data_IF_422325792433
#
_entry.id   IF_422325792433
#
_cell.length_a   1.000
_cell.length_b   1.000
_cell.length_c   1.000
_cell.angle_alpha   90.00
_cell.angle_beta   90.00
_cell.angle_gamma   90.00
#
_symmetry.space_group_name_H-M   'P 1'
#
loop_
_entity.id
_entity.type
_entity.pdbx_description
1 polymer ?
#
# COMPACT_ATOMS: atom_id res chain seq x y z
N UNK A 1 19.32 30.97 -93.66
CA UNK A 1 20.73 30.05 -93.94
C UNK A 1 21.53 29.61 -93.48
N UNK A 2 21.60 28.33 -93.70
CA UNK A 2 23.02 27.75 -93.31
C UNK A 2 22.51 26.88 -91.65
N UNK A 3 21.81 26.22 -91.76
CA UNK A 3 22.35 24.55 -91.54
C UNK A 3 23.56 24.51 -90.81
N UNK A 4 23.31 23.38 -89.79
CA UNK A 4 24.01 22.17 -90.14
C UNK A 4 23.77 21.33 -88.15
N UNK A 5 23.47 20.54 -88.23
CA UNK A 5 23.89 18.81 -88.50
C UNK A 5 24.08 18.44 -87.12
N UNK A 6 23.19 17.84 -86.48
CA UNK A 6 23.15 16.19 -85.53
C UNK A 6 24.95 15.37 -85.44
N UNK A 7 25.22 15.37 -84.02
CA UNK A 7 25.67 13.96 -84.00
C UNK A 7 25.00 13.70 -82.68
N UNK A 8 24.79 12.35 -82.76
CA UNK A 8 23.65 11.61 -81.71
C UNK A 8 25.36 10.78 -81.31
N UNK A 9 26.05 10.92 -80.11
CA UNK A 9 26.47 10.06 -79.44
C UNK A 9 25.79 9.37 -78.34
N UNK A 10 25.67 7.63 -78.21
CA UNK A 10 24.95 6.69 -77.62
C UNK A 10 26.25 6.50 -76.81
N UNK A 11 26.07 6.92 -75.33
CA UNK A 11 26.62 6.17 -74.22
C UNK A 11 25.64 5.51 -73.76
N UNK A 12 25.94 4.25 -73.58
CA UNK A 12 26.13 2.61 -72.86
C UNK A 12 26.22 2.78 -71.69
N UNK A 13 25.42 3.13 -70.57
CA UNK A 13 25.55 3.10 -69.35
C UNK A 13 25.16 2.02 -68.58
N UNK A 14 26.47 0.82 -68.46
CA UNK A 14 26.33 0.24 -67.48
C UNK A 14 25.73 0.26 -66.34
N UNK A 15 24.54 -0.11 -65.70
CA UNK A 15 24.15 0.68 -63.90
C UNK A 15 24.41 -0.66 -63.21
N UNK A 16 25.75 -0.42 -62.43
CA UNK A 16 25.70 -1.98 -61.37
C UNK A 16 24.82 -1.39 -60.42
N UNK A 17 23.58 -2.35 -60.29
CA UNK A 17 22.88 -2.55 -58.94
C UNK A 17 23.64 -3.04 -57.85
N UNK A 18 23.77 -2.19 -56.62
CA UNK A 18 24.73 -2.72 -55.79
C UNK A 18 23.44 -2.85 -54.68
N UNK A 19 22.69 -4.04 -54.76
CA UNK A 19 21.84 -5.14 -53.60
C UNK A 19 22.54 -4.58 -52.35
N UNK A 20 22.45 -3.31 -51.85
CA UNK A 20 22.74 -3.53 -50.44
C UNK A 20 21.27 -3.99 -49.43
N UNK A 21 21.91 -5.37 -49.07
CA UNK A 21 21.01 -6.31 -48.12
C UNK A 21 21.62 -5.73 -46.65
N UNK A 22 19.95 -4.69 -46.56
CA UNK A 22 19.61 -4.10 -44.92
C UNK A 22 19.62 -5.05 -44.47
N UNK A 23 20.30 -5.76 -43.51
CA UNK A 23 20.39 -6.74 -42.29
C UNK A 23 19.56 -5.97 -41.29
N UNK A 24 18.18 -6.03 -41.51
CA UNK A 24 17.19 -5.37 -40.55
C UNK A 24 17.79 -6.68 -39.24
N UNK A 25 18.88 -6.70 -38.59
CA UNK A 25 18.65 -7.34 -37.45
C UNK A 25 17.76 -6.76 -36.36
N UNK A 26 16.28 -7.99 -35.81
CA UNK A 26 15.68 -7.01 -35.26
C UNK A 26 16.31 -7.03 -33.95
N UNK A 27 16.72 -6.12 -33.01
CA UNK A 27 17.15 -6.05 -31.70
C UNK A 27 15.56 -6.52 -31.09
N UNK A 28 15.81 -7.84 -30.70
CA UNK A 28 15.09 -8.58 -29.84
C UNK A 28 15.26 -7.32 -28.94
N UNK A 29 13.99 -6.40 -28.26
CA UNK A 29 14.08 -5.89 -27.38
C UNK A 29 13.71 -7.23 -26.36
N UNK A 30 14.75 -7.11 -25.56
CA UNK A 30 14.97 -8.59 -24.19
C UNK A 30 13.56 -7.31 -23.25
N UNK A 31 12.54 -7.87 -23.17
CA UNK A 31 11.85 -7.08 -22.13
C UNK A 31 12.39 -7.21 -21.08
N UNK A 32 12.30 -5.85 -20.57
CA UNK A 32 12.99 -5.54 -18.87
C UNK A 32 12.69 -6.88 -18.00
N UNK A 33 13.55 -7.67 -17.27
CA UNK A 33 13.65 -8.68 -16.03
C UNK A 33 12.04 -8.00 -15.41
N UNK A 34 11.21 -8.29 -14.93
CA UNK A 34 10.20 -8.06 -13.88
C UNK A 34 10.56 -8.64 -12.87
N UNK A 35 11.08 -8.07 -12.22
CA UNK A 35 12.07 -8.42 -10.37
C UNK A 35 11.03 -8.87 -9.75
N UNK A 36 9.39 -8.02 -9.72
CA UNK A 36 8.18 -8.23 -8.94
C UNK A 36 7.89 -9.89 -8.89
N UNK A 37 7.60 -9.83 -10.27
CA UNK A 37 7.38 -11.68 -10.54
C UNK A 37 7.85 -12.75 -9.63
N UNK A 38 9.28 -12.10 -9.52
CA UNK A 38 10.01 -13.00 -7.88
C UNK A 38 9.63 -12.80 -6.94
N UNK A 39 8.62 -12.01 -6.24
CA UNK A 39 9.07 -11.68 -4.75
C UNK A 39 6.89 -12.32 -4.40
N UNK A 40 6.98 -13.09 -3.72
CA UNK A 40 6.07 -13.93 -3.20
C UNK A 40 5.71 -13.39 -1.62
N UNK A 41 4.60 -12.12 -1.35
CA UNK A 41 4.83 -11.40 -0.13
C UNK A 41 4.09 -12.46 0.88
N UNK A 42 3.46 -13.09 0.57
CA UNK A 42 2.89 -14.34 1.57
C UNK A 42 3.91 -15.12 2.68
N UNK A 43 5.33 -15.41 1.77
CA UNK A 43 6.24 -15.93 2.53
C UNK A 43 6.65 -15.17 3.46
N UNK A 44 6.52 -15.94 5.05
CA UNK A 44 6.98 -15.22 5.86
C UNK A 44 5.58 -14.75 6.95
N UNK A 45 4.18 -15.22 6.15
CA UNK A 45 3.10 -14.30 7.05
C UNK A 45 2.55 -15.42 7.79
N UNK A 46 3.01 -16.53 8.02
CA UNK A 46 2.25 -18.17 8.63
C UNK A 46 3.44 -18.10 9.63
N UNK A 47 3.19 -19.35 10.84
CA UNK A 47 3.89 -19.60 11.68
C UNK A 47 4.35 -18.53 12.77
N UNK A 48 5.93 -18.37 13.19
CA UNK A 48 6.24 -17.17 13.75
C UNK A 48 6.75 -16.01 12.99
N UNK A 49 6.57 -15.99 11.49
CA UNK A 49 7.17 -15.12 10.54
C UNK A 49 6.95 -13.46 11.01
N UNK A 50 5.56 -13.35 11.10
CA UNK A 50 5.03 -11.78 11.27
C UNK A 50 5.59 -10.41 10.38
N UNK A 51 5.01 -10.94 9.03
CA UNK A 51 5.42 -10.64 7.99
C UNK A 51 4.27 -9.74 7.59
N UNK A 52 4.74 -8.38 7.12
CA UNK A 52 3.15 -7.57 6.54
C UNK A 52 2.48 -8.06 5.67
N UNK A 53 1.25 -8.20 5.22
CA UNK A 53 0.84 -8.65 3.98
C UNK A 53 -0.29 -7.48 3.17
N UNK A 54 -0.02 -7.24 2.24
CA UNK A 54 -0.69 -5.54 1.66
C UNK A 54 0.41 -5.19 0.47
N UNK A 55 -0.68 -3.97 0.03
CA UNK A 55 0.14 -2.89 -0.61
C UNK A 55 1.13 -1.89 0.29
N UNK A 56 2.21 -1.81 -0.43
CA UNK A 56 3.37 -0.70 0.01
C UNK A 56 4.45 0.01 -0.82
N UNK A 57 5.00 1.03 -0.78
CA UNK A 57 5.99 1.06 -1.77
C UNK A 57 7.28 0.88 -1.25
N UNK A 58 8.30 0.48 -1.82
CA UNK A 58 9.86 0.75 -1.03
C UNK A 58 9.45 1.88 0.15
N UNK A 59 10.45 1.37 1.66
CA UNK A 59 9.76 2.05 2.32
C UNK A 59 9.25 3.55 2.61
N UNK A 60 7.68 3.40 1.96
CA UNK A 60 6.69 4.31 2.07
C UNK A 60 5.84 4.52 2.91
N UNK A 61 5.41 5.49 3.60
CA UNK A 61 4.59 5.68 5.45
C UNK A 61 3.33 4.89 5.43
N UNK A 62 3.19 4.36 3.84
CA UNK A 62 2.05 3.63 4.14
C UNK A 62 2.14 1.93 3.80
N UNK A 63 1.67 1.08 5.31
CA UNK A 63 1.32 -0.13 4.51
C UNK A 63 0.05 -0.89 4.63
N UNK A 64 -0.33 -0.38 3.78
CA UNK A 64 -2.41 -0.68 3.43
C UNK A 64 -2.48 -2.73 3.16
N UNK A 65 -3.06 -2.93 3.88
CA UNK A 65 -3.37 -4.58 3.81
C UNK A 65 -4.60 -4.85 4.76
N UNK A 66 -4.75 -6.05 5.15
CA UNK A 66 -6.01 -6.87 5.67
C UNK A 66 -5.27 -6.65 7.25
N UNK A 67 -6.08 -6.42 8.36
CA UNK A 67 -6.15 -7.30 9.60
C UNK A 67 -6.95 -8.19 9.89
N UNK A 68 -6.61 -9.46 10.34
CA UNK A 68 -7.07 -10.27 10.76
C UNK A 68 -7.94 -10.24 12.26
N UNK A 69 -9.02 -11.05 12.63
CA UNK A 69 -9.58 -11.13 14.05
C UNK A 69 -8.96 -12.22 14.60
N UNK A 70 -8.18 -11.11 15.24
CA UNK A 70 -6.75 -11.61 16.18
C UNK A 70 -7.10 -12.80 17.12
N UNK A 71 -6.18 -13.72 17.20
CA UNK A 71 -6.28 -14.84 17.78
C UNK A 71 -4.81 -15.15 18.81
N UNK A 72 -4.03 -14.52 18.76
CA UNK A 72 -2.85 -14.39 19.55
C UNK A 72 -1.96 -13.73 19.03
N UNK A 73 -0.76 -14.46 19.88
CA UNK A 73 0.98 -13.50 19.33
C UNK A 73 1.77 -13.41 17.86
N UNK A 74 0.93 -14.75 17.15
CA UNK A 74 1.43 -14.48 15.82
C UNK A 74 0.13 -13.63 15.00
N UNK A 75 -0.67 -13.35 15.38
CA UNK A 75 -1.24 -12.26 14.71
C UNK A 75 -0.84 -10.93 14.73
N UNK A 76 0.46 -10.27 15.55
CA UNK A 76 0.97 -8.86 15.77
C UNK A 76 1.00 -8.11 14.52
N UNK A 77 1.56 -8.63 13.36
CA UNK A 77 1.63 -7.79 12.19
C UNK A 77 0.25 -7.59 11.55
N UNK A 78 -0.95 -7.94 11.92
CA UNK A 78 -2.30 -7.72 11.78
C UNK A 78 -2.54 -8.73 10.81
N UNK A 79 -1.98 -9.56 9.99
CA UNK A 79 -2.08 -10.52 8.96
C UNK A 79 -1.78 -12.33 9.56
N UNK A 80 -2.31 -12.82 9.48
CA UNK A 80 -1.68 -14.52 9.63
C UNK A 80 -2.18 -15.26 8.73
N UNK A 81 -1.50 -15.84 8.02
CA UNK A 81 -2.06 -16.93 6.46
C UNK A 81 -2.67 -18.41 7.28
N UNK A 82 -2.80 -18.51 8.34
CA UNK A 82 -3.99 -19.48 8.98
C UNK A 82 -5.30 -19.20 8.52
N UNK A 83 -5.31 -18.38 8.84
CA UNK A 83 -6.36 -16.81 8.79
C UNK A 83 -7.25 -16.83 8.08
N UNK A 84 -8.48 -16.73 8.00
CA UNK A 84 -9.82 -16.66 6.83
C UNK A 84 -10.52 -15.21 7.08
N UNK A 85 -10.38 -14.86 7.94
CA UNK A 85 -11.16 -13.42 8.57
C UNK A 85 -10.93 -12.03 8.36
N UNK A 86 -11.15 -11.08 8.20
CA UNK A 86 -10.71 -9.57 8.16
C UNK A 86 -11.32 -9.07 8.86
N UNK A 87 -11.08 -8.01 9.50
CA UNK A 87 -12.16 -6.66 10.08
C UNK A 87 -11.69 -5.82 9.34
N UNK A 88 -10.94 -5.78 8.98
CA UNK A 88 -10.75 -4.33 7.94
C UNK A 88 -8.92 -4.13 7.51
N UNK A 89 -8.92 -2.87 6.76
CA UNK A 89 -7.69 -2.96 6.10
C UNK A 89 -6.96 -1.58 6.45
N UNK A 90 -5.98 -1.90 7.58
CA UNK A 90 -5.60 -0.50 7.81
C UNK A 90 -4.30 0.03 6.91
N UNK A 91 -3.58 0.65 7.25
CA UNK A 91 -3.07 2.06 6.56
C UNK A 91 -1.69 1.75 7.18
N UNK A 92 -1.09 1.12 8.34
CA UNK A 92 0.12 0.75 8.98
C UNK A 92 0.05 -0.19 10.01
N UNK A 93 1.39 -1.02 9.05
CA UNK A 93 1.68 -2.11 10.04
C UNK A 93 3.28 -2.11 10.11
N UNK A 94 3.47 -2.89 11.18
CA UNK A 94 4.69 -3.45 11.68
C UNK A 94 5.11 -4.47 10.64
N UNK A 95 6.13 -5.59 10.00
CA UNK A 95 6.99 -6.08 9.49
C UNK A 95 8.16 -6.76 10.12
N UNK A 96 7.89 -7.79 10.14
CA UNK A 96 8.98 -9.12 10.71
C UNK A 96 9.31 -8.77 11.75
N UNK A 97 8.39 -8.54 13.15
CA UNK A 97 8.79 -7.66 14.03
C UNK A 97 7.63 -8.97 15.43
N UNK A 98 8.35 -9.15 16.10
CA UNK A 98 7.34 -10.10 17.03
C UNK A 98 6.56 -9.22 18.08
N UNK A 99 6.09 -7.85 17.57
CA UNK A 99 5.56 -7.46 18.66
C UNK A 99 4.46 -6.35 17.96
N UNK A 100 3.16 -6.85 18.86
CA UNK A 100 2.05 -5.80 18.12
C UNK A 100 1.99 -4.54 18.42
N UNK A 101 1.95 -3.97 17.29
CA UNK A 101 1.65 -2.58 17.42
C UNK A 101 1.09 -1.74 15.71
N UNK A 102 0.26 -0.30 15.76
CA UNK A 102 0.34 -0.28 14.73
C UNK A 102 -0.92 -0.38 14.32
N UNK A 103 -1.49 -0.71 12.96
CA UNK A 103 -3.11 -1.48 12.29
C UNK A 103 -3.64 -0.01 12.13
N UNK A 104 -3.12 1.23 12.08
CA UNK A 104 -3.97 2.18 12.51
C UNK A 104 -5.00 2.52 11.25
N UNK A 105 -6.32 2.98 11.15
CA UNK A 105 -7.37 3.62 10.34
C UNK A 105 -7.47 2.53 9.79
N UNK A 106 -8.31 1.85 10.65
CA UNK A 106 -9.11 0.56 9.66
C UNK A 106 -10.45 0.43 8.95
N UNK A 107 -10.46 0.56 7.65
CA UNK A 107 -11.26 0.65 6.62
C UNK A 107 -12.21 -0.70 6.21
N UNK A 108 -13.33 -0.57 6.70
CA UNK A 108 -14.19 -2.39 5.96
C UNK A 108 -15.15 -1.87 5.50
N UNK A 109 -15.16 -2.43 4.07
CA UNK A 109 -16.50 -2.05 3.29
C UNK A 109 -17.91 -3.47 3.55
N UNK A 110 -18.61 -3.25 3.97
CA UNK A 110 -19.43 -4.24 3.96
C UNK A 110 -21.17 -3.74 3.49
N UNK A 111 -21.94 -4.57 3.94
CA UNK A 111 -23.62 -4.96 2.57
C UNK A 111 -24.59 -4.50 3.87
N UNK A 112 -24.49 -4.79 4.76
CA UNK A 112 -25.67 -5.13 5.91
C UNK A 112 -24.97 -4.75 7.39
N UNK A 113 -24.42 -3.32 7.97
CA UNK A 113 -23.71 -3.22 9.17
C UNK A 113 -25.20 -2.88 9.82
N UNK A 114 -25.60 -4.30 11.20
CA UNK A 114 -26.65 -4.32 11.82
C UNK A 114 -26.36 -3.63 13.35
N UNK A 115 -26.50 -2.89 13.54
CA UNK A 115 -25.83 -2.16 15.12
C UNK A 115 -27.17 -2.94 16.07
N UNK A 116 -26.85 -3.05 17.26
CA UNK A 116 -27.19 -3.27 18.59
C UNK A 116 -27.04 -1.77 19.44
N UNK A 117 -28.27 -1.43 19.24
CA UNK A 117 -28.61 -0.46 20.72
C UNK A 117 -26.90 0.02 21.03
N UNK A 118 -26.83 1.02 20.23
CA UNK A 118 -25.46 1.66 20.33
C UNK A 118 -23.97 1.77 20.07
N UNK A 119 -23.67 0.62 19.84
CA UNK A 119 -22.26 0.04 20.42
C UNK A 119 -22.06 -1.01 18.93
N UNK A 120 -21.01 -0.74 18.07
CA UNK A 120 -20.98 -1.95 16.91
C UNK A 120 -19.41 -2.50 17.27
N UNK A 121 -20.23 -3.91 17.60
CA UNK A 121 -19.08 -5.16 17.77
C UNK A 121 -18.38 -5.44 16.11
N UNK A 122 -17.38 -5.64 16.37
CA UNK A 122 -16.69 -6.10 15.07
C UNK A 122 -16.97 -7.34 14.61
N UNK A 123 -17.67 -8.12 15.28
CA UNK A 123 -19.30 -9.24 14.66
C UNK A 123 -19.83 -8.95 13.55
N UNK A 124 -20.13 -7.50 13.66
CA UNK A 124 -21.27 -6.88 12.98
C UNK A 124 -20.80 -6.88 11.53
N UNK A 125 -19.65 -6.37 11.08
CA UNK A 125 -19.06 -6.31 9.59
C UNK A 125 -17.69 -7.21 9.57
N UNK A 126 -17.11 -8.06 10.83
CA UNK A 126 -16.01 -9.22 9.71
C UNK A 126 -16.90 -9.66 9.11
N UNK A 127 -15.37 -9.89 8.23
CA UNK A 127 -15.63 -11.24 6.76
C UNK A 127 -14.73 -11.54 6.86
N UNK A 128 -15.62 -13.03 6.02
CA UNK A 128 -14.11 -14.42 5.67
C UNK A 128 -14.33 -14.00 4.65
N UNK A 129 -12.78 -14.27 3.73
CA UNK A 129 -12.67 -14.70 2.43
C UNK A 129 -11.38 -16.52 2.49
N UNK A 130 -11.80 -16.71 1.07
CA UNK A 130 -10.36 -17.73 0.45
C UNK A 130 -9.59 -17.77 0.34
N UNK A 131 -8.01 -18.25 0.31
CA UNK A 131 -6.91 -18.06 0.14
C UNK A 131 -6.92 -17.97 -1.88
N UNK A 132 -7.74 -18.95 -1.95
CA UNK A 132 -7.70 -18.70 -3.66
C UNK A 132 -8.11 -17.61 -4.64
N UNK A 133 -8.96 -16.77 -3.52
CA UNK A 133 -9.68 -15.54 -4.11
C UNK A 133 -8.61 -14.22 -3.90
N UNK A 134 -7.44 -14.38 -3.23
CA UNK A 134 -6.92 -13.76 -2.93
C UNK A 134 -5.15 -13.34 -3.69
N UNK A 135 -5.53 -11.71 -3.48
CA UNK A 135 -3.94 -11.89 -4.59
C UNK A 135 -2.58 -10.68 -4.02
N UNK A 136 -1.58 -11.62 -4.11
CA UNK A 136 -0.94 -9.95 -3.39
C UNK A 136 0.54 -10.02 -4.09
N UNK A 137 1.08 -9.32 -4.31
CA UNK A 137 1.71 -8.29 -5.20
C UNK A 137 2.66 -7.60 -4.82
N UNK A 138 3.74 -7.18 -4.64
CA UNK A 138 4.50 -5.86 -4.43
C UNK A 138 3.69 -4.73 -5.22
N UNK A 139 3.33 -4.11 -4.23
CA UNK A 139 2.54 -2.27 -4.71
C UNK A 139 0.88 -2.73 -4.86
N UNK A 140 0.41 -3.95 -4.58
CA UNK A 140 -0.94 -4.41 -4.50
C UNK A 140 -1.51 -5.41 -3.17
N UNK A 141 -2.49 -5.68 -2.99
CA UNK A 141 -3.78 -6.33 -2.75
C UNK A 141 -4.95 -6.80 -3.29
N UNK A 142 -5.54 -8.02 -3.68
CA UNK A 142 -6.62 -8.10 -3.79
C UNK A 142 -7.41 -9.13 -3.16
N UNK A 143 -8.52 -9.04 -2.43
CA UNK A 143 -9.67 -9.96 -2.03
C UNK A 143 -11.04 -10.05 -2.41
N UNK A 144 -11.82 -11.33 -2.25
CA UNK A 144 -13.25 -11.03 -2.01
C UNK A 144 -13.79 -11.46 -1.08
N UNK A 145 -14.64 -10.71 -0.26
CA UNK A 145 -14.95 -10.50 0.93
C UNK A 145 -16.38 -11.60 1.08
N UNK A 146 -16.09 -12.28 2.18
CA UNK A 146 -17.94 -13.53 2.59
C UNK A 146 -18.60 -13.09 3.46
N UNK A 147 -19.61 -13.08 3.70
CA UNK A 147 -21.19 -13.52 2.38
C UNK A 147 -21.37 -11.78 1.88
N UNK A 148 -20.32 -11.11 2.32
CA UNK A 148 -20.99 -9.75 1.62
C UNK A 148 -20.66 -9.45 0.04
N UNK A 149 -19.79 -10.52 -0.47
CA UNK A 149 -19.30 -10.90 -1.75
C UNK A 149 -18.82 -9.10 -2.42
N UNK A 150 -18.04 -8.36 -1.70
CA UNK A 150 -17.44 -7.44 -2.08
C UNK A 150 -15.74 -7.55 -3.00
N UNK A 151 -15.72 -7.19 -3.29
CA UNK A 151 -14.80 -7.37 -4.51
C UNK A 151 -13.34 -6.45 -3.63
N UNK A 152 -12.53 -6.34 -3.19
CA UNK A 152 -11.82 -5.14 -2.16
C UNK A 152 -10.00 -5.24 -3.27
N UNK A 153 -9.95 -4.36 -3.68
CA UNK A 153 -8.43 -3.90 -4.58
C UNK A 153 -7.51 -2.88 -3.39
N UNK A 154 -6.62 -3.07 -3.23
CA UNK A 154 -5.43 -1.91 -2.48
C UNK A 154 -4.26 -1.59 -3.28
N UNK A 155 -3.71 -0.51 -3.20
CA UNK A 155 -2.59 0.30 -3.71
C UNK A 155 -2.17 1.03 -2.82
N UNK A 156 -1.00 1.58 -2.56
CA UNK A 156 -0.36 2.72 -1.74
C UNK A 156 0.85 3.54 -2.78
N UNK A 157 0.78 5.12 -2.01
CA UNK A 157 1.54 5.87 -2.58
C UNK A 157 2.65 5.95 -1.40
N UNK A 158 3.12 6.88 -1.35
CA UNK A 158 4.23 7.22 -0.05
C UNK A 158 3.99 7.75 1.20
N UNK A 159 2.51 8.24 1.18
CA UNK A 159 1.65 9.01 1.92
C UNK A 159 0.06 8.84 2.14
N UNK A 160 -0.72 7.89 0.92
CA UNK A 160 -1.48 7.96 0.46
C UNK A 160 -2.02 6.28 0.38
N UNK A 161 -2.91 5.44 1.12
CA UNK A 161 -3.42 4.67 0.44
C UNK A 161 -4.90 4.62 -0.09
N UNK A 162 -4.86 4.01 -1.06
CA UNK A 162 -5.83 4.13 -2.49
C UNK A 162 -6.73 2.15 -2.08
N UNK A 163 -8.28 2.35 -2.07
CA UNK A 163 -8.47 1.72 -1.88
C UNK A 163 -10.29 2.03 -3.24
N UNK A 164 -10.42 0.48 -3.87
CA UNK A 164 -11.33 0.11 -4.60
C UNK A 164 -11.84 -0.56 -4.42
N UNK A 165 -13.37 -0.74 -3.88
CA UNK A 165 -14.77 -1.61 -3.57
C UNK A 165 -15.27 -1.89 -4.86
N UNK A 166 -15.93 -2.50 -4.95
CA UNK A 166 -16.74 -3.26 -6.07
C UNK A 166 -17.65 -4.50 -5.47
N UNK A 167 -18.86 -3.46 -5.34
CA UNK A 167 -20.01 -3.91 -4.70
C UNK A 167 -20.73 -5.03 -4.99
N UNK A 168 -21.66 -5.43 -4.95
CA UNK A 168 -22.76 -6.00 -5.56
C UNK A 168 -23.90 -5.47 -5.83
N UNK A 169 -24.29 -5.50 -7.11
CA UNK A 169 -25.41 -4.36 -7.50
C UNK A 169 -26.70 -4.37 -6.60
N UNK A 170 -27.30 -5.41 -6.08
CA UNK A 170 -28.48 -5.89 -5.46
C UNK A 170 -28.17 -4.97 -4.09
N UNK A 171 -26.98 -5.07 -3.64
CA UNK A 171 -26.67 -4.43 -2.33
C UNK A 171 -26.45 -3.33 -2.07
N UNK A 172 -26.59 -2.41 -0.77
CA UNK A 172 -26.47 -1.67 0.08
C UNK A 172 -24.73 -1.59 -0.07
N UNK A 173 -23.97 -0.49 -0.47
CA UNK A 173 -22.78 0.15 -0.08
C UNK A 173 -22.14 0.56 1.14
N UNK A 174 -21.79 -0.60 2.32
CA UNK A 174 -21.11 0.46 3.69
C UNK A 174 -19.59 0.47 3.78
N UNK A 175 -19.20 1.85 4.22
CA UNK A 175 -17.64 1.39 4.67
C UNK A 175 -17.80 2.02 6.31
N UNK A 176 -17.26 0.85 6.76
CA UNK A 176 -17.14 1.20 8.59
C UNK A 176 -15.96 1.65 8.85
N UNK A 177 -15.55 2.50 9.32
CA UNK A 177 -14.48 3.09 9.80
C UNK A 177 -13.72 3.18 11.11
N UNK A 178 -12.85 2.29 11.47
CA UNK A 178 -12.95 1.71 12.71
C UNK A 178 -11.42 2.21 13.43
N UNK A 179 -11.07 2.85 14.59
CA UNK A 179 -10.77 3.49 14.92
C UNK A 179 -10.24 2.67 16.42
N UNK A 180 -11.10 1.66 16.48
CA UNK A 180 -11.35 1.17 18.08
C UNK A 180 -9.79 -0.41 18.05
N UNK A 181 -10.02 -1.21 16.78
CA UNK A 181 -9.03 -1.82 16.34
C UNK A 181 -8.32 -1.66 15.85
N UNK A 182 -6.91 -2.50 16.17
CA UNK A 182 -5.93 -2.38 15.49
C UNK A 182 -4.79 -3.74 15.46
N UNK A 183 -3.43 -3.77 15.36
CA UNK A 183 -2.96 -4.98 15.30
C UNK A 183 -1.99 -5.26 16.81
N UNK A 184 -3.17 -4.81 17.62
CA UNK A 184 -2.56 -4.56 19.38
C UNK A 184 -2.48 -5.98 19.79
N UNK A 185 -1.16 -5.81 21.07
CA UNK A 185 -0.98 -6.81 21.68
C UNK A 185 -1.88 -7.08 22.96
N UNK A 186 -1.92 -7.98 23.04
CA UNK A 186 -2.77 -8.77 24.77
C UNK A 186 -1.87 -8.81 25.68
N UNK A 187 -0.68 -8.39 25.50
CA UNK A 187 0.38 -8.30 26.45
C UNK A 187 1.42 -7.19 27.21
N UNK A 188 0.96 -6.10 26.62
CA UNK A 188 1.62 -5.03 27.72
C UNK A 188 0.97 -3.56 27.49
N UNK A 189 0.19 -3.33 26.67
CA UNK A 189 -0.94 -1.97 26.76
C UNK A 189 -1.93 -1.74 26.56
N UNK A 190 -2.96 -0.61 27.02
CA UNK A 190 -3.90 -0.70 26.81
C UNK A 190 -4.54 -0.27 24.80
N UNK A 191 -3.64 -0.32 24.16
CA UNK A 191 -3.93 -0.03 22.72
C UNK A 191 -4.35 1.33 22.63
N UNK A 192 -5.62 1.58 22.30
CA UNK A 192 -6.31 2.80 21.78
C UNK A 192 -6.46 3.40 22.88
N UNK A 193 -6.02 4.94 23.27
CA UNK A 193 -6.17 5.73 24.37
C UNK A 193 -7.06 6.43 23.67
N UNK A 194 -7.15 7.38 22.43
CA UNK A 194 -8.29 7.75 22.33
C UNK A 194 -8.05 7.87 20.67
N UNK A 195 -9.55 8.56 20.49
CA UNK A 195 -9.76 8.51 19.13
C UNK A 195 -10.92 9.68 18.88
N UNK A 196 -10.60 9.98 17.60
CA UNK A 196 -11.56 11.03 16.94
C UNK A 196 -12.28 10.74 15.81
N UNK A 197 -13.52 10.80 15.60
CA UNK A 197 -13.78 10.94 13.83
C UNK A 197 -14.86 11.95 13.60
N UNK A 198 -14.95 12.68 12.40
CA UNK A 198 -15.64 13.83 11.99
C UNK A 198 -15.94 13.55 10.95
N UNK A 199 -17.30 13.73 10.36
CA UNK A 199 -17.59 14.20 8.60
C UNK A 199 -17.57 15.22 8.59
N UNK A 200 -16.80 15.72 7.73
CA UNK A 200 -16.65 17.41 7.26
C UNK A 200 -17.36 17.34 6.21
N UNK A 201 -17.90 16.56 5.42
CA UNK A 201 -19.01 16.58 4.30
C UNK A 201 -19.74 15.52 3.45
N UNK A 202 -20.37 15.18 2.57
CA UNK A 202 -20.38 14.63 1.86
C UNK A 202 -19.65 13.37 0.93
N UNK A 203 -17.95 13.93 1.19
CA UNK A 203 -17.21 12.95 0.93
C UNK A 203 -15.93 12.66 1.56
N UNK A 204 -15.71 13.18 2.81
CA UNK A 204 -14.89 13.55 3.40
C UNK A 204 -14.86 12.93 4.99
N UNK A 205 -14.03 12.03 5.41
CA UNK A 205 -13.55 11.74 7.23
C UNK A 205 -12.41 12.10 7.23
N UNK A 206 -12.50 13.07 8.21
CA UNK A 206 -11.40 12.97 8.83
C UNK A 206 -11.21 12.89 10.59
N UNK A 207 -9.97 11.97 11.02
CA UNK A 207 -10.03 11.78 12.37
C UNK A 207 -8.39 11.44 12.97
N UNK A 208 -8.50 11.29 14.29
CA UNK A 208 -7.55 10.84 14.95
C UNK A 208 -7.33 10.14 15.86
N UNK A 209 -5.77 8.98 15.88
CA UNK A 209 -5.77 7.72 16.72
C UNK A 209 -4.57 7.90 17.68
N UNK A 210 -5.04 7.81 18.92
CA UNK A 210 -3.89 7.77 19.92
C UNK A 210 -3.54 6.48 20.50
N UNK A 211 -2.91 5.57 20.79
CA UNK A 211 -2.17 4.66 21.16
C UNK A 211 -1.20 4.95 22.11
N UNK A 212 -0.77 3.74 22.98
CA UNK A 212 0.08 3.44 23.73
C UNK A 212 0.78 1.89 23.61
N UNK A 213 1.70 1.89 22.63
CA UNK A 213 1.82 0.08 22.60
C UNK A 213 3.43 0.19 22.76
N UNK A 214 4.12 -0.18 21.80
CA UNK A 214 5.54 -0.74 21.78
C UNK A 214 6.00 0.87 21.14
N UNK A 215 5.89 1.59 20.23
CA UNK A 215 5.24 3.01 20.03
C UNK A 215 5.18 4.10 21.29
N UNK A 216 5.18 4.42 22.05
CA UNK A 216 4.93 5.12 23.01
C UNK A 216 4.14 6.43 22.71
N UNK A 217 3.23 6.81 23.18
CA UNK A 217 2.37 8.37 22.88
C UNK A 217 2.69 8.39 20.93
N UNK A 218 2.02 7.12 20.38
CA UNK A 218 1.58 7.11 18.88
C UNK A 218 0.38 7.69 18.52
N UNK A 219 0.46 8.60 17.34
CA UNK A 219 -0.50 9.36 17.22
C UNK A 219 -0.65 9.33 15.63
N UNK A 220 -1.78 9.50 15.18
CA UNK A 220 -1.78 9.10 13.67
C UNK A 220 -3.33 10.16 13.30
N UNK A 221 -3.01 11.09 12.49
CA UNK A 221 -4.06 11.97 12.07
C UNK A 221 -4.50 10.98 10.45
N UNK A 222 -5.62 11.18 10.04
CA UNK A 222 -5.63 10.32 8.64
C UNK A 222 -6.94 11.63 8.00
N UNK A 223 -6.82 11.66 7.10
CA UNK A 223 -7.84 12.32 6.09
C UNK A 223 -8.56 11.13 4.81
N UNK A 224 -9.95 10.66 4.56
CA UNK A 224 -10.24 9.82 3.92
C UNK A 224 -11.13 10.59 3.09
N UNK A 225 -10.93 10.52 1.86
CA UNK A 225 -12.12 11.29 0.53
C UNK A 225 -12.14 10.02 -0.13
N UNK A 226 -14.00 9.74 -0.03
CA UNK A 226 -15.23 8.75 -1.26
C UNK A 226 -15.37 9.28 -2.60
N UNK A 227 -15.13 8.35 -3.78
CA UNK A 227 -15.61 9.43 -4.85
C UNK A 227 -17.00 8.90 -5.23
N UNK A 228 -17.69 8.80 -4.24
CA UNK A 228 -19.31 8.65 -4.20
C UNK A 228 -19.96 9.53 -2.68
N UNK A 229 -21.18 10.33 -2.70
CA UNK A 229 -21.72 11.04 -1.66
C UNK A 229 -21.82 9.81 -0.68
N UNK A 230 -21.84 10.42 0.48
CA UNK A 230 -22.43 9.44 1.79
C UNK A 230 -23.44 10.24 2.03
N UNK A 231 -24.47 9.39 1.58
CA UNK A 231 -25.92 9.15 1.79
C UNK A 231 -26.44 9.81 3.65
N UNK A 232 -25.81 8.79 4.13
CA UNK A 232 -25.82 8.40 5.67
C UNK A 232 -24.86 8.14 6.21
N UNK A 233 -24.38 8.47 7.92
CA UNK A 233 -23.59 8.12 8.88
C UNK A 233 -24.05 7.80 10.05
N UNK A 234 -23.52 7.15 10.58
CA UNK A 234 -23.43 6.58 12.41
C UNK A 234 -22.45 6.85 13.02
N UNK A 235 -22.29 7.65 14.02
CA UNK A 235 -21.24 7.52 14.93
C UNK A 235 -21.56 6.89 16.14
N UNK A 236 -20.79 5.63 16.69
CA UNK A 236 -20.46 4.81 17.19
C UNK A 236 -19.53 5.39 18.49
N UNK A 237 -19.24 5.81 19.80
CA UNK A 237 -18.42 6.30 20.74
C UNK A 237 -18.29 5.66 21.83
N UNK A 238 -17.15 4.56 21.79
CA UNK A 238 -17.09 4.29 23.23
C UNK A 238 -15.77 4.63 23.67
N UNK A 239 -15.29 4.71 25.34
CA UNK A 239 -14.92 5.27 25.88
C UNK A 239 -13.55 5.79 25.09
N UNK A 240 -12.84 4.98 24.33
CA UNK A 240 -11.64 5.09 23.99
C UNK A 240 -11.60 5.41 22.81
N UNK A 241 -11.99 4.29 21.93
CA UNK A 241 -12.69 3.55 20.49
C UNK A 241 -13.79 3.99 19.74
N UNK A 242 -13.53 5.23 18.74
CA UNK A 242 -14.54 5.45 17.76
C UNK A 242 -14.98 4.84 16.05
N UNK A 243 -15.83 4.24 16.20
CA UNK A 243 -15.90 4.18 14.61
C UNK A 243 -17.28 4.85 14.10
N UNK A 244 -17.28 4.78 12.77
CA UNK A 244 -18.30 5.31 11.85
C UNK A 244 -18.61 4.65 10.97
N UNK A 245 -20.16 3.95 10.59
CA UNK A 245 -20.93 3.47 9.52
C UNK A 245 -20.92 4.37 8.59
N UNK A 246 -20.52 4.52 7.25
CA UNK A 246 -21.05 4.97 6.11
C UNK A 246 -21.98 4.49 5.12
N UNK A 247 -22.82 5.00 4.69
CA UNK A 247 -23.99 4.56 4.07
C UNK A 247 -23.92 5.39 2.12
N UNK A 248 -23.67 4.88 1.03
CA UNK A 248 -23.00 4.95 0.23
C UNK A 248 -24.95 4.59 -0.98
N UNK A 249 -25.61 3.94 -0.18
CA UNK A 249 -26.62 3.60 -1.40
C UNK A 249 -26.26 1.93 -2.11
N UNK A 250 -27.30 1.73 -2.96
CA UNK A 250 -26.75 0.63 -4.29
C UNK A 250 -25.89 1.99 -5.38
N UNK A 251 -24.91 1.15 -5.20
CA UNK A 251 -23.48 1.46 -6.41
C UNK A 251 -23.36 0.71 -7.79
N UNK A 252 -23.93 1.19 -8.70
CA UNK A 252 -23.47 0.63 -10.32
C UNK A 252 -21.72 0.55 -10.51
N UNK A 253 -21.17 1.28 -9.89
CA UNK A 253 -19.72 2.06 -9.82
C UNK A 253 -18.60 1.65 -8.82
N UNK A 254 -17.84 1.39 -9.11
CA UNK A 254 -16.43 0.88 -8.16
C UNK A 254 -16.61 2.50 -7.21
N UNK A 255 -16.47 2.06 -5.53
CA UNK A 255 -16.25 2.58 -4.80
C UNK A 255 -14.70 3.34 -4.70
N UNK A 256 -13.90 4.02 -4.54
CA UNK A 256 -12.95 4.49 -4.52
C UNK A 256 -12.77 5.44 -3.48
N UNK A 257 -11.56 5.32 -2.76
CA UNK A 257 -10.98 6.01 -1.27
C UNK A 257 -9.45 6.16 -1.63
N UNK A 258 -9.23 7.39 -1.12
CA UNK A 258 -8.03 7.94 -1.12
C UNK A 258 -8.02 7.83 0.37
N UNK A 259 -6.80 7.80 1.33
CA UNK A 259 -6.61 7.92 2.64
C UNK A 259 -5.48 8.33 2.83
N UNK A 260 -4.94 9.58 3.35
CA UNK A 260 -3.55 9.99 3.54
C UNK A 260 -3.47 9.96 5.20
N UNK A 261 -2.77 10.11 5.74
CA UNK A 261 -2.08 9.52 6.96
C UNK A 261 -1.05 11.16 7.27
N UNK A 262 -0.98 11.31 8.86
CA UNK A 262 0.45 12.39 9.08
C UNK A 262 0.24 12.25 10.63
N UNK A 263 1.74 11.66 11.23
CA UNK A 263 2.07 11.70 12.33
C UNK A 263 1.86 13.31 12.81
N UNK A 264 2.44 14.06 12.08
CA UNK A 264 1.95 15.65 13.08
C UNK A 264 0.73 16.22 13.59
N UNK A 265 -0.02 16.35 12.33
CA UNK A 265 -1.19 16.76 12.30
C UNK A 265 -2.07 16.57 11.11
N UNK A 266 -3.65 16.69 11.69
CA UNK A 266 -4.75 17.42 10.78
C UNK A 266 -4.11 17.67 9.42
N UNK A 267 -3.87 18.69 9.22
CA UNK A 267 -3.19 19.86 8.07
C UNK A 267 -2.28 18.96 7.54
N UNK A 268 -1.07 18.72 8.21
CA UNK A 268 -0.15 17.07 7.22
C UNK A 268 -1.02 16.11 6.71
N UNK A 269 -2.27 15.83 7.23
CA UNK A 269 -2.58 14.73 6.85
C UNK A 269 -3.83 15.22 4.97
N UNK A 270 -4.07 16.33 5.38
CA UNK A 270 -4.96 17.19 4.09
C UNK A 270 -3.28 17.45 3.08
N UNK A 271 -2.51 18.26 3.78
CA UNK A 271 -1.31 18.65 2.04
C UNK A 271 -0.51 17.19 1.93
N UNK A 272 -0.53 15.77 2.64
CA UNK A 272 -0.70 14.31 1.93
C UNK A 272 -1.12 14.09 1.04
N UNK A 273 -2.52 14.30 1.40
CA UNK A 273 -3.82 13.59 0.38
C UNK A 273 -3.56 14.58 -0.77
N UNK A 274 -3.54 16.40 -0.62
CA UNK A 274 -3.92 17.27 -1.73
C UNK A 274 -2.75 17.09 -2.82
N UNK A 275 -1.22 16.18 -2.22
CA UNK A 275 -0.15 15.69 -2.92
C UNK A 275 0.29 14.81 -3.85
N UNK A 276 -1.11 13.84 -4.08
CA UNK A 276 -1.85 13.06 -4.97
C UNK A 276 -3.01 13.05 -5.40
N UNK A 277 -2.21 13.37 -6.75
CA UNK A 277 -3.26 13.92 -8.07
C UNK A 277 -3.54 12.49 -8.97
N UNK A 278 -3.11 11.25 -8.51
CA UNK A 278 -3.10 10.49 -9.29
C UNK A 278 -4.28 9.63 -9.38
N UNK A 279 -4.66 8.92 -10.15
CA UNK A 279 -5.49 7.81 -10.10
C UNK A 279 -4.99 6.33 -9.46
N UNK A 280 -6.10 5.66 -9.44
CA UNK A 280 -5.84 4.09 -8.32
C UNK A 280 -4.82 3.45 -9.60
N UNK A 281 -5.14 3.39 -10.84
CA UNK A 281 -4.28 2.53 -11.89
C UNK A 281 -3.04 3.24 -11.90
N UNK A 282 -2.77 4.53 -11.84
CA UNK A 282 -1.46 5.12 -12.09
C UNK A 282 -0.90 5.07 -10.80
N UNK A 283 -1.24 4.82 -9.13
CA UNK A 283 -0.58 4.68 -8.47
C UNK A 283 -0.10 3.28 -8.24
N UNK A 284 -1.24 2.20 -8.85
CA UNK A 284 -0.35 0.76 -8.35
C UNK A 284 0.45 0.97 -9.83
N UNK A 285 0.72 1.16 -10.78
CA UNK A 285 1.71 1.16 -12.15
C UNK A 285 3.09 1.97 -11.43
N UNK A 286 3.04 2.66 -10.80
CA UNK A 286 3.63 3.71 -10.14
C UNK A 286 5.01 2.23 -8.98
N UNK A 287 4.01 2.21 -8.12
CA UNK A 287 4.20 0.99 -6.95
C UNK A 287 5.08 0.07 -7.83
N UNK A 288 4.45 -0.81 -8.76
CA UNK A 288 5.12 -2.19 -9.57
C UNK A 288 6.64 -0.89 -9.65
N UNK A 289 6.81 -0.55 -10.41
CA UNK A 289 7.53 0.04 -11.16
C UNK A 289 9.00 0.89 -10.07
N UNK A 290 8.63 1.07 -8.97
CA UNK A 290 9.46 1.83 -7.86
C UNK A 290 9.72 0.43 -7.32
N UNK A 291 9.19 -0.49 -7.12
CA UNK A 291 9.23 -2.12 -6.57
C UNK A 291 10.32 -2.95 -7.77
N UNK A 292 10.34 -2.93 -8.98
CA UNK A 292 11.16 -3.57 -9.39
C UNK A 292 12.48 -2.79 -9.78
N UNK A 293 12.59 -1.28 -9.55
CA UNK A 293 13.40 -0.59 -9.49
C UNK A 293 14.65 -0.44 -8.45
N UNK A 294 13.73 -1.20 -7.00
CA UNK A 294 14.69 -1.06 -6.14
C UNK A 294 15.27 -2.64 -5.94
N UNK A 295 14.51 -3.58 -6.56
CA UNK A 295 14.65 -4.79 -6.26
C UNK A 295 16.09 -5.14 -7.58
N UNK A 296 15.88 -4.68 -8.50
CA UNK A 296 16.89 -4.03 -9.50
C UNK A 296 18.13 -4.37 -8.91
N UNK A 297 18.11 -3.26 -8.10
CA UNK A 297 19.61 -3.18 -7.45
C UNK A 297 20.44 -4.56 -7.10
N UNK A 298 19.97 -5.46 -6.80
CA UNK A 298 20.90 -6.74 -7.28
C UNK A 298 20.63 -7.66 -7.67
N UNK A 299 21.14 -8.35 -8.92
CA UNK A 299 20.75 -9.13 -10.05
C UNK A 299 21.57 -10.33 -9.31
N UNK A 300 20.62 -11.77 -9.66
CA UNK A 300 21.13 -12.64 -8.83
C UNK A 300 20.96 -13.74 -10.03
N UNK A 301 21.73 -14.16 -10.76
CA UNK A 301 21.62 -15.42 -11.27
C UNK A 301 21.67 -17.19 -10.76
N UNK A 302 20.16 -17.67 -10.96
CA UNK A 302 19.78 -18.62 -10.11
C UNK A 302 19.43 -19.43 -10.74
N UNK A 303 19.41 -20.97 -10.79
CA UNK A 303 19.34 -22.45 -11.64
C UNK A 303 17.58 -22.70 -11.17
N UNK A 304 17.86 -22.36 -9.42
CA UNK A 304 16.60 -23.03 -8.75
C UNK A 304 15.33 -21.84 -8.95
N UNK A 305 14.34 -22.26 -9.08
CA UNK A 305 13.26 -20.69 -9.29
C UNK A 305 12.89 -20.47 -8.26
N UNK A 306 12.45 -21.18 -7.04
CA UNK A 306 12.12 -21.22 -5.88
C UNK A 306 13.60 -20.69 -4.93
N UNK A 307 14.99 -20.61 -4.84
CA UNK A 307 16.24 -20.00 -4.60
C UNK A 307 15.87 -18.89 -5.02
N UNK A 308 15.58 -18.16 -6.45
CA UNK A 308 15.14 -16.66 -6.69
C UNK A 308 14.34 -16.05 -6.02
N UNK A 309 13.02 -17.08 -5.80
CA UNK A 309 11.90 -15.89 -5.63
C UNK A 309 12.21 -15.89 -3.89
N UNK A 310 12.68 -16.83 -2.87
CA UNK A 310 13.05 -16.17 -1.73
C UNK A 310 14.15 -15.18 -1.82
N UNK A 311 15.17 -15.30 -2.51
CA UNK A 311 15.90 -13.76 -2.38
C UNK A 311 15.06 -12.75 -2.67
N UNK A 312 14.60 -12.51 -3.96
CA UNK A 312 13.66 -11.33 -3.56
C UNK A 312 12.91 -10.90 -2.82
N UNK A 313 12.13 -12.07 -2.43
CA UNK A 313 10.74 -12.23 -1.13
C UNK A 313 12.02 -11.73 -0.08
N UNK A 314 12.96 -11.98 0.07
CA UNK A 314 13.68 -11.49 1.26
C UNK A 314 14.30 -9.88 1.04
N UNK A 315 14.99 -9.76 -0.16
CA UNK A 315 14.84 -8.43 -0.38
C UNK A 315 14.09 -7.24 -0.26
N UNK A 316 12.75 -7.86 -1.18
CA UNK A 316 11.58 -7.30 -0.55
C UNK A 316 11.13 -6.73 0.44
N UNK A 317 11.71 -7.67 1.94
CA UNK A 317 11.15 -8.05 2.93
C UNK A 317 11.95 -6.10 3.93
N UNK A 318 13.31 -6.33 3.52
CA UNK A 318 14.43 -5.11 3.90
C UNK A 318 13.84 -3.86 3.63
N UNK A 319 12.79 -4.03 2.52
CA UNK A 319 12.85 -2.38 2.21
C UNK A 319 10.83 -1.77 2.87
N UNK A 320 10.16 -2.86 3.70
CA UNK A 320 9.14 -2.36 3.91
C UNK A 320 8.96 -1.52 5.17
N UNK A 321 10.51 -1.82 6.10
CA UNK A 321 10.69 -1.03 7.42
C UNK A 321 12.39 -0.70 6.99
N UNK A 322 12.61 0.70 7.26
CA UNK A 322 11.84 1.52 8.12
C UNK A 322 11.10 2.30 6.84
N UNK A 323 9.89 3.19 7.56
CA UNK A 323 8.86 4.00 6.66
C UNK A 323 9.46 5.41 6.90
N UNK A 324 8.88 6.28 5.79
CA UNK A 324 8.98 7.68 5.94
C UNK A 324 8.06 7.72 6.92
N UNK A 325 8.63 8.90 7.81
CA UNK A 325 8.45 9.83 9.02
C UNK A 325 8.20 11.14 8.69
N UNK A 326 7.60 11.97 7.56
CA UNK A 326 7.53 12.94 7.34
C UNK A 326 6.12 13.29 6.08
N UNK A 327 5.69 14.81 6.10
CA UNK A 327 4.76 15.26 5.45
C UNK A 327 5.06 15.58 4.23
N UNK A 328 4.74 15.84 3.32
CA UNK A 328 4.66 16.39 1.87
C UNK A 328 5.29 17.88 2.37
N UNK A 329 4.95 18.35 2.90
CA UNK A 329 5.91 19.79 3.66
C UNK A 329 7.51 19.87 4.42
N UNK A 330 7.88 18.78 4.54
CA UNK A 330 8.89 18.85 5.60
C UNK A 330 8.63 18.42 6.80
N UNK A 331 7.53 18.32 7.51
CA UNK A 331 7.08 17.97 8.77
C UNK A 331 6.99 16.81 9.30
N UNK A 332 8.13 16.91 10.32
CA UNK A 332 8.32 15.33 11.07
C UNK A 332 7.85 15.56 12.28
N UNK A 333 7.60 14.51 13.57
CA UNK A 333 7.90 14.79 14.88
C UNK A 333 8.68 13.82 15.54
N UNK A 334 9.51 14.44 15.88
CA UNK A 334 11.11 14.28 16.84
C UNK A 334 10.83 13.42 17.69
N UNK A 335 11.44 12.63 18.04
CA UNK A 335 12.06 11.22 19.79
C UNK A 335 11.60 12.32 20.71
N UNK A 336 11.72 13.50 20.56
CA UNK A 336 11.43 14.48 22.21
C UNK A 336 9.81 14.78 22.12
N UNK A 337 9.01 14.35 20.97
CA UNK A 337 7.64 14.58 20.58
C UNK A 337 7.54 15.74 20.08
N UNK A 338 8.36 16.81 20.10
CA UNK A 338 8.01 18.10 19.18
C UNK A 338 8.10 17.64 17.31
N UNK A 339 7.81 18.79 16.63
CA UNK A 339 7.25 19.24 15.23
C UNK A 339 8.61 19.59 15.21
N UNK A 340 9.23 19.16 13.79
CA UNK A 340 10.59 19.53 13.35
C UNK A 340 10.23 19.54 11.81
N UNK A 341 10.97 20.95 11.24
CA UNK A 341 10.70 20.46 9.67
C UNK A 341 11.82 20.69 9.18
N UNK A 342 12.23 19.84 7.81
CA UNK A 342 13.69 19.26 6.92
C UNK A 342 13.23 19.57 5.45
N UNK A 343 14.12 20.05 4.75
CA UNK A 343 14.52 19.56 3.42
C UNK A 343 15.47 19.06 3.09
N UNK A 344 16.78 18.51 3.95
CA UNK A 344 17.88 18.17 3.95
C UNK A 344 18.01 16.69 4.01
N UNK A 345 17.07 16.22 4.57
CA UNK A 345 17.14 14.78 4.35
C UNK A 345 15.79 14.21 4.83
N UNK A 346 15.32 12.90 4.55
CA UNK A 346 14.00 12.84 4.91
C UNK A 346 14.25 11.29 5.87
N UNK A 347 13.06 11.81 7.33
CA UNK A 347 13.09 10.75 8.67
C UNK A 347 12.48 9.77 8.28
N UNK A 348 13.23 8.89 8.72
CA UNK A 348 12.38 7.32 8.63
C UNK A 348 11.94 7.10 10.28
N UNK A 349 11.33 6.12 10.17
CA UNK A 349 10.94 5.49 11.66
C UNK A 349 11.74 4.71 12.13
N UNK A 350 11.73 4.05 13.29
CA UNK A 350 13.11 3.52 13.80
C UNK A 350 12.95 2.22 14.25
N UNK A 351 14.21 1.61 13.74
CA UNK A 351 14.35 0.35 13.66
C UNK A 351 14.70 -0.13 14.67
N UNK A 352 13.60 -1.85 14.99
CA UNK A 352 14.16 -2.54 15.79
C UNK A 352 15.63 -3.13 15.60
N UNK A 353 16.51 -2.73 16.48
CA UNK A 353 17.66 -2.46 15.99
C UNK A 353 17.93 -4.23 16.49
N UNK A 354 17.51 -4.82 17.50
CA UNK A 354 17.89 -6.39 17.43
C UNK A 354 17.59 -7.09 16.05
N UNK A 355 16.58 -6.49 15.66
CA UNK A 355 16.27 -7.59 14.44
C UNK A 355 17.27 -7.38 13.15
N UNK A 356 18.04 -6.08 12.79
CA UNK A 356 18.82 -5.29 11.99
C UNK A 356 19.62 -5.26 11.67
N UNK A 357 20.85 -5.37 12.79
CA UNK A 357 21.80 -4.93 13.16
C UNK A 357 23.13 -5.81 12.56
N UNK A 358 22.38 -6.80 12.27
CA UNK A 358 23.22 -7.31 11.79
C UNK A 358 23.66 -7.44 10.20
N UNK A 359 22.61 -7.45 9.43
CA UNK A 359 22.84 -7.28 7.97
C UNK A 359 22.38 -6.37 7.04
N UNK A 360 21.11 -5.90 7.64
CA UNK A 360 20.29 -4.66 7.02
C UNK A 360 21.15 -3.57 7.05
N UNK A 361 21.62 -2.67 7.87
CA UNK A 361 22.27 -1.83 7.73
C UNK A 361 23.81 -1.78 6.53
N UNK A 362 24.05 -3.01 7.19
CA UNK A 362 25.48 -3.25 5.46
C UNK A 362 24.88 -3.08 4.24
N UNK A 363 23.72 -3.92 3.87
CA UNK A 363 22.97 -4.00 3.18
C UNK A 363 22.99 -2.56 2.34
N UNK A 364 22.06 -1.49 3.15
CA UNK A 364 21.68 -0.68 3.33
C UNK A 364 23.27 0.50 2.21
N UNK A 365 23.95 0.11 3.00
CA UNK A 365 25.52 0.83 2.63
C UNK A 365 25.82 0.63 1.29
N UNK A 366 25.56 -0.50 1.03
CA UNK A 366 25.61 -0.99 -0.54
C UNK A 366 24.50 -0.75 -1.81
N UNK A 367 23.68 -1.08 -1.29
CA UNK A 367 22.28 -1.01 -2.21
C UNK A 367 21.65 0.61 -1.88
N UNK A 368 21.47 0.89 -1.45
CA UNK A 368 20.59 2.39 -0.76
C UNK A 368 21.92 3.56 -0.19
N UNK A 369 22.85 3.82 -1.10
CA UNK A 369 23.52 4.65 -0.12
C UNK A 369 23.28 5.94 0.17
N UNK A 370 22.00 6.57 -0.21
CA UNK A 370 21.21 7.97 -0.54
C UNK A 370 20.70 7.88 1.15
N UNK A 371 20.24 6.77 1.31
CA UNK A 371 19.19 6.43 2.82
C UNK A 371 19.85 5.83 3.79
N UNK A 372 20.86 5.77 3.76
CA UNK A 372 21.97 4.82 4.33
C UNK A 372 22.51 5.61 5.91
#
# INVERSE_FOLDING_TARGET
MISNSVFKLSVLALGTVALVACSNSEKKQIAAESYVDWVDPLIGSGGHGHVFVGASIPHGMIQLGPNNNKKGWDWCSGYHDSDSTIIGFAHTHLSGTGIADLGDILLMPAVSVIDSAGYLPSSAYVSTFLKQEELVTPGFYQVKLHPSGVNVELTAGERVGMHRYVYPSDKKAQVVVDLENSAQSLMLREGTISSELQLINDSTVVGVRSSDEWAMNHTVYFRSIFSKPILNSRLYAKEKGKKMVLDFGILQEPLLVKTAVSYVSSEGALANLEAEHRTFDEVHEDAVELWNDALSKIQVEVKDDNVKKMFYTALYHTMISPSVFQDVDGSYKGADGKVYQTSDFVPYTIFSLWDTYRAVHPLYTLIDTRNA
#
